data_IF_688501003683
#
_entry.id   IF_688501003683
#
_cell.length_a   1.000
_cell.length_b   1.000
_cell.length_c   1.000
_cell.angle_alpha   90.00
_cell.angle_beta   90.00
_cell.angle_gamma   90.00
#
_symmetry.space_group_name_H-M   'P 1'
#
loop_
_entity.id
_entity.type
_entity.pdbx_description
1 polymer ?
#
# COMPACT_ATOMS: atom_id res chain seq x y z
N UNK A 1 30.38 12.35 -6.04
CA UNK A 1 29.36 12.44 -6.55
C UNK A 1 28.48 13.39 -5.74
N UNK A 2 27.00 13.38 -6.66
CA UNK A 2 25.74 14.15 -6.19
C UNK A 2 25.62 14.56 -4.72
N UNK A 3 25.53 15.58 -3.65
CA UNK A 3 25.39 15.03 -1.95
C UNK A 3 23.89 14.38 -2.48
N UNK A 4 23.66 12.98 -1.65
CA UNK A 4 22.26 13.05 -1.25
C UNK A 4 21.48 13.66 -0.32
N UNK A 5 20.18 14.22 -0.54
CA UNK A 5 19.90 14.51 0.64
C UNK A 5 18.89 13.82 1.60
N UNK A 6 18.60 14.89 2.46
CA UNK A 6 17.65 14.00 3.65
C UNK A 6 16.96 12.66 3.21
N UNK A 7 16.78 11.88 3.90
CA UNK A 7 15.80 10.82 3.55
C UNK A 7 14.78 10.99 4.09
N UNK A 8 13.68 11.74 2.85
CA UNK A 8 12.62 12.26 3.02
C UNK A 8 11.33 11.85 1.76
N UNK A 9 10.05 11.53 2.26
CA UNK A 9 9.08 11.48 1.25
C UNK A 9 8.47 12.82 1.18
N UNK A 10 7.96 12.85 -0.30
CA UNK A 10 7.05 13.97 -0.77
C UNK A 10 5.68 13.56 -0.81
N UNK A 11 4.30 14.31 0.20
CA UNK A 11 3.06 13.76 -0.19
C UNK A 11 2.47 15.07 -0.09
N UNK A 12 1.29 14.70 -1.14
CA UNK A 12 0.80 16.24 -1.58
C UNK A 12 1.24 17.60 -1.41
N UNK A 13 2.94 17.45 -1.70
CA UNK A 13 3.82 18.63 -1.31
C UNK A 13 3.97 18.97 -0.40
N UNK A 14 3.92 18.00 0.77
CA UNK A 14 4.68 18.24 2.05
C UNK A 14 5.97 17.23 2.81
N UNK A 15 7.00 17.78 2.58
CA UNK A 15 7.93 17.19 2.93
C UNK A 15 7.57 16.31 3.96
N UNK A 16 8.36 15.07 4.20
CA UNK A 16 8.45 14.23 5.65
C UNK A 16 9.30 12.96 5.72
N UNK A 17 10.01 13.66 6.72
CA UNK A 17 11.40 12.78 7.17
C UNK A 17 11.18 11.54 7.78
N UNK A 18 11.86 10.51 7.15
CA UNK A 18 12.04 8.93 7.91
C UNK A 18 12.64 9.20 8.77
N UNK A 19 12.46 8.68 9.78
CA UNK A 19 12.72 8.87 11.52
C UNK A 19 12.82 7.82 12.40
N UNK A 20 14.03 7.38 12.72
CA UNK A 20 13.93 5.96 14.18
C UNK A 20 13.71 6.91 15.42
N UNK A 21 12.48 5.79 16.28
CA UNK A 21 12.07 6.19 17.25
C UNK A 21 12.80 5.62 18.56
N UNK A 22 14.15 4.69 18.64
CA UNK A 22 14.91 4.14 19.24
C UNK A 22 14.44 3.27 19.63
N UNK A 23 14.48 1.66 19.36
CA UNK A 23 14.30 0.48 19.96
C UNK A 23 12.80 -0.43 19.11
N UNK A 24 12.41 0.04 17.84
CA UNK A 24 11.44 -0.18 16.90
C UNK A 24 12.19 -0.51 15.50
N UNK A 25 11.85 -1.33 15.16
CA UNK A 25 11.84 -1.84 13.64
C UNK A 25 10.86 -1.26 12.60
N UNK A 26 9.75 -0.13 13.09
CA UNK A 26 9.16 0.85 12.37
C UNK A 26 9.64 1.91 12.42
N UNK A 27 9.67 2.76 10.83
CA UNK A 27 10.15 3.62 10.25
C UNK A 27 8.55 4.77 10.58
N UNK A 28 9.53 5.76 11.28
CA UNK A 28 8.38 7.08 11.26
C UNK A 28 8.19 8.00 10.33
N UNK A 29 7.11 9.03 10.54
CA UNK A 29 7.45 10.27 10.14
C UNK A 29 7.39 11.59 10.83
N UNK A 30 7.92 12.35 10.24
CA UNK A 30 8.20 13.54 11.27
C UNK A 30 7.80 14.78 9.77
N UNK A 31 7.48 15.69 10.19
CA UNK A 31 6.78 16.62 9.18
C UNK A 31 7.80 18.00 9.59
N UNK A 32 7.51 18.79 8.40
CA UNK A 32 8.39 20.13 8.44
C UNK A 32 8.00 20.78 9.42
N UNK A 33 8.63 21.61 10.40
CA UNK A 33 8.35 22.64 11.82
C UNK A 33 8.98 24.15 11.58
N UNK A 34 8.36 24.95 11.46
CA UNK A 34 8.71 26.52 11.61
C UNK A 34 8.95 26.65 12.87
N UNK A 35 8.72 26.12 13.65
CA UNK A 35 8.88 26.47 14.79
C UNK A 35 10.47 26.53 15.64
N UNK A 36 10.50 27.42 16.81
CA UNK A 36 11.79 26.86 16.99
C UNK A 36 12.14 25.89 17.78
N UNK A 37 11.44 25.37 18.08
CA UNK A 37 11.04 23.56 18.68
C UNK A 37 11.92 22.50 17.35
N UNK A 38 11.84 23.18 16.07
CA UNK A 38 12.45 22.01 14.96
C UNK A 38 13.52 21.54 15.23
N UNK A 39 14.03 20.17 15.56
CA UNK A 39 15.29 20.03 15.03
C UNK A 39 15.84 19.99 13.24
N UNK A 40 17.27 19.67 13.76
CA UNK A 40 18.25 18.92 12.69
C UNK A 40 17.82 17.56 12.33
N UNK A 41 17.73 16.95 11.11
CA UNK A 41 17.43 15.71 11.10
C UNK A 41 18.99 14.46 11.52
N UNK A 42 20.10 15.39 11.80
CA UNK A 42 20.52 14.39 12.61
C UNK A 42 21.47 15.56 13.87
N UNK A 43 21.44 14.64 15.06
CA UNK A 43 21.64 15.44 16.00
C UNK A 43 23.12 16.29 16.13
N UNK A 44 23.36 17.02 16.33
CA UNK A 44 24.56 18.12 15.93
C UNK A 44 25.73 17.53 17.40
N UNK A 45 25.92 16.68 18.04
CA UNK A 45 26.57 16.18 19.25
C UNK A 45 26.93 14.42 18.83
N UNK A 46 26.57 14.67 18.25
CA UNK A 46 26.75 12.73 17.82
C UNK A 46 27.00 12.30 16.86
N UNK A 47 27.63 13.19 15.73
CA UNK A 47 28.84 12.55 14.46
C UNK A 47 30.45 12.32 15.16
N UNK A 48 30.13 10.39 15.67
CA UNK A 48 31.46 9.81 15.61
C UNK A 48 32.56 10.46 14.18
N UNK A 49 33.38 9.89 14.10
CA UNK A 49 34.49 9.76 13.39
C UNK A 49 33.53 8.61 12.06
N UNK A 50 33.17 7.83 12.14
CA UNK A 50 32.57 6.94 11.55
C UNK A 50 31.30 7.58 10.75
N UNK A 51 30.23 8.23 11.19
CA UNK A 51 29.33 8.84 11.04
C UNK A 51 29.36 10.05 10.02
N UNK A 52 30.68 10.64 10.47
CA UNK A 52 31.28 11.79 9.71
C UNK A 52 31.89 11.39 8.18
N UNK A 53 31.92 10.23 7.85
CA UNK A 53 32.50 9.67 6.76
C UNK A 53 31.31 9.13 6.06
N UNK A 54 30.01 8.71 6.28
CA UNK A 54 29.19 8.55 5.62
C UNK A 54 28.04 10.07 5.13
N UNK A 55 28.25 11.22 6.27
CA UNK A 55 27.38 11.91 5.89
C UNK A 55 28.25 12.87 4.92
N UNK A 56 29.10 12.89 4.45
CA UNK A 56 29.81 13.34 3.31
C UNK A 56 29.36 12.67 1.80
N UNK A 57 28.49 11.38 2.22
CA UNK A 57 27.41 11.43 0.93
C UNK A 57 25.91 12.09 0.98
N UNK A 58 26.07 12.66 1.98
CA UNK A 58 24.57 13.44 2.23
C UNK A 58 25.41 14.97 2.15
N UNK A 59 24.17 15.69 1.82
CA UNK A 59 24.18 17.46 2.05
C UNK A 59 23.92 17.89 3.14
N UNK A 60 25.20 17.99 3.66
CA UNK A 60 25.27 18.46 5.05
C UNK A 60 24.33 19.47 5.92
N UNK A 61 24.23 20.36 4.72
CA UNK A 61 23.56 21.92 4.78
C UNK A 61 21.73 21.49 5.11
N UNK A 62 21.46 20.34 4.45
CA UNK A 62 20.27 19.70 4.40
C UNK A 62 19.99 18.86 5.85
N UNK A 63 20.97 18.25 6.00
CA UNK A 63 21.16 17.26 7.45
C UNK A 63 20.87 18.04 8.72
N UNK A 64 21.60 19.72 8.50
CA UNK A 64 21.58 20.24 9.84
C UNK A 64 20.74 21.17 10.01
N UNK A 65 20.00 21.68 9.35
CA UNK A 65 18.82 22.48 9.53
C UNK A 65 17.79 22.48 10.08
N UNK A 66 17.49 22.99 11.15
CA UNK A 66 16.38 23.18 11.75
C UNK A 66 15.01 23.22 11.12
N UNK A 67 14.62 22.61 10.65
CA UNK A 67 13.37 22.76 9.91
C UNK A 67 12.34 21.32 10.16
N UNK A 68 12.51 20.30 11.23
CA UNK A 68 11.69 19.24 11.06
C UNK A 68 10.98 19.31 12.59
N UNK A 69 9.52 18.76 12.96
CA UNK A 69 8.95 18.65 13.78
C UNK A 69 9.85 17.48 15.04
N UNK A 70 9.54 18.28 16.46
CA UNK A 70 10.33 17.64 17.39
C UNK A 70 9.54 16.48 17.33
N UNK A 71 8.37 15.61 17.47
CA UNK A 71 7.76 14.60 17.41
C UNK A 71 7.31 14.27 15.99
N UNK A 72 7.17 12.88 15.85
CA UNK A 72 6.48 12.17 14.72
C UNK A 72 5.13 12.26 14.39
N UNK A 73 4.11 12.39 13.24
CA UNK A 73 3.17 12.67 13.43
C UNK A 73 2.08 11.42 14.41
N UNK A 74 2.26 10.65 14.35
CA UNK A 74 2.15 9.70 15.61
C UNK A 74 2.31 10.14 17.54
N UNK A 75 2.94 11.46 17.00
CA UNK A 75 3.13 11.90 18.80
C UNK A 75 4.66 11.24 19.15
N UNK A 76 5.02 10.84 18.62
CA UNK A 76 6.05 10.23 19.66
C UNK A 76 8.47 10.24 19.33
N UNK A 77 8.81 10.73 20.57
CA UNK A 77 9.52 11.58 20.26
C UNK A 77 10.56 10.67 19.21
N UNK A 78 11.24 11.08 18.42
CA UNK A 78 12.45 10.12 17.52
C UNK A 78 14.13 11.23 17.72
N UNK A 79 14.90 9.57 17.51
CA UNK A 79 16.09 9.84 18.00
C UNK A 79 16.71 10.90 16.70
N UNK A 80 17.09 9.81 15.77
CA UNK A 80 17.77 10.88 14.32
C UNK A 80 16.84 10.49 13.19
N UNK A 81 16.72 10.93 12.04
CA UNK A 81 16.90 10.35 10.83
C UNK A 81 17.59 9.04 10.45
N UNK A 82 16.26 8.13 9.93
CA UNK A 82 16.92 6.86 9.64
C UNK A 82 17.87 6.76 8.57
N UNK A 83 18.73 6.09 7.95
CA UNK A 83 19.82 5.68 6.83
C UNK A 83 18.50 5.51 5.49
N UNK A 84 19.48 6.29 5.03
CA UNK A 84 18.80 6.53 3.31
C UNK A 84 19.94 5.65 2.44
N UNK A 85 19.51 6.12 1.46
CA UNK A 85 20.26 5.94 -0.03
C UNK A 85 21.85 6.51 -0.03
N UNK A 86 22.03 7.54 1.26
CA UNK A 86 23.81 8.05 1.12
C UNK A 86 24.50 6.70 1.98
N UNK A 87 23.81 5.76 2.67
CA UNK A 87 24.30 5.11 3.81
C UNK A 87 23.81 5.08 5.26
N UNK A 88 24.27 4.51 5.90
CA UNK A 88 24.00 4.41 7.53
C UNK A 88 24.86 5.42 8.82
N UNK A 89 24.17 6.06 9.04
CA UNK A 89 25.33 7.10 10.04
C UNK A 89 25.71 6.08 11.34
N UNK A 90 24.85 5.23 11.68
CA UNK A 90 25.13 4.04 12.41
C UNK A 90 25.58 3.09 12.41
N UNK A 91 25.92 1.59 13.10
CA UNK A 91 26.21 0.58 12.97
C UNK A 91 24.96 -0.16 13.61
N UNK A 92 24.09 0.50 13.96
CA UNK A 92 22.66 -0.35 14.17
C UNK A 92 21.81 0.10 13.12
N UNK A 93 22.52 0.88 12.60
CA UNK A 93 20.76 1.62 11.23
C UNK A 93 20.91 0.57 10.21
N UNK A 94 19.76 0.22 9.85
CA UNK A 94 19.36 -0.27 8.22
C UNK A 94 18.99 0.75 7.53
N UNK A 95 19.11 0.89 6.17
CA UNK A 95 18.37 1.49 5.35
C UNK A 95 17.27 0.86 5.32
N UNK A 96 16.31 2.49 5.66
CA UNK A 96 14.58 2.22 5.18
C UNK A 96 14.36 3.24 4.45
N UNK A 97 13.95 3.52 2.97
CA UNK A 97 13.02 3.88 1.97
C UNK A 97 11.66 4.26 2.42
N UNK A 98 10.85 3.36 3.08
CA UNK A 98 9.98 3.97 3.24
C UNK A 98 9.25 3.95 4.73
N UNK A 99 8.26 4.56 5.24
CA UNK A 99 8.10 4.59 6.62
C UNK A 99 6.84 3.01 7.13
N UNK A 100 6.70 2.62 7.81
CA UNK A 100 6.17 1.27 8.24
C UNK A 100 5.48 1.75 9.37
N UNK A 101 5.14 2.55 10.18
CA UNK A 101 4.41 3.00 11.11
C UNK A 101 3.22 2.99 11.01
N UNK A 102 2.05 2.08 11.66
CA UNK A 102 1.01 2.55 10.81
C UNK A 102 -0.18 3.32 11.25
N UNK A 103 0.64 3.98 12.49
CA UNK A 103 -0.48 5.19 12.56
C UNK A 103 0.53 6.69 11.77
N UNK A 104 1.22 6.89 11.51
CA UNK A 104 1.78 7.77 10.96
C UNK A 104 1.28 7.28 9.39
N UNK A 105 1.10 6.40 8.67
CA UNK A 105 0.43 6.08 7.24
C UNK A 105 -1.05 6.29 7.37
N UNK A 106 -1.98 6.09 8.73
CA UNK A 106 -3.11 6.10 8.36
C UNK A 106 -3.25 7.67 8.90
N UNK A 107 -2.56 9.10 9.17
CA UNK A 107 -2.63 10.17 9.37
C UNK A 107 -2.60 10.76 7.92
N UNK A 108 -1.23 10.11 7.41
CA UNK A 108 -0.93 10.53 5.93
C UNK A 108 -2.46 9.89 5.03
N UNK A 109 -3.03 9.11 5.38
CA UNK A 109 -3.84 8.40 4.26
C UNK A 109 -4.87 9.29 4.67
N UNK A 110 -4.99 10.53 5.42
CA UNK A 110 -6.61 11.57 5.61
C UNK A 110 -6.12 12.64 5.50
N UNK A 111 -5.20 12.99 4.49
CA UNK A 111 -4.51 14.15 3.59
C UNK A 111 -5.28 14.02 2.08
N UNK A 112 -5.54 12.65 2.20
CA UNK A 112 -5.47 12.38 0.43
C UNK A 112 -7.31 13.00 0.41
N UNK A 113 -7.83 13.48 -0.38
CA UNK A 113 -9.66 14.02 -0.68
C UNK A 113 -10.35 12.69 -0.52
N UNK A 114 -10.97 12.55 0.49
CA UNK A 114 -11.84 11.61 -0.10
C UNK A 114 -12.94 11.76 -1.01
N UNK A 115 -12.32 10.86 -2.11
CA UNK A 115 -13.27 10.77 -3.20
C UNK A 115 -14.77 10.55 -2.74
N UNK A 116 -15.30 11.00 -3.19
CA UNK A 116 -16.88 10.36 -3.38
C UNK A 116 -17.14 8.85 -3.97
N UNK A 117 -17.54 7.68 -3.81
CA UNK A 117 -17.99 6.14 -4.01
C UNK A 117 -18.68 7.13 -5.74
N UNK A 118 -18.08 6.66 -6.36
CA UNK A 118 -18.56 6.63 -7.64
C UNK A 118 -20.10 6.46 -8.18
N UNK A 119 -20.83 6.77 -9.15
CA UNK A 119 -21.94 5.96 -9.08
C UNK A 119 -21.41 4.60 -9.97
N UNK A 120 -22.34 3.60 -9.43
CA UNK A 120 -21.92 2.16 -9.48
C UNK A 120 -20.94 1.44 -8.92
N UNK A 121 -20.49 1.82 -8.19
CA UNK A 121 -19.94 0.78 -6.83
C UNK A 121 -20.58 -0.36 -6.45
N UNK A 122 -21.64 0.23 -5.73
CA UNK A 122 -22.63 -0.84 -5.29
C UNK A 122 -23.12 -1.75 -6.57
N UNK A 123 -23.02 -1.23 -7.34
CA UNK A 123 -23.81 -2.24 -8.71
C UNK A 123 -22.65 -3.22 -9.03
N UNK A 124 -21.47 -2.97 -9.12
CA UNK A 124 -20.30 -3.62 -9.32
C UNK A 124 -19.65 -4.61 -8.30
N UNK A 125 -20.30 -3.88 -6.86
CA UNK A 125 -20.10 -5.05 -6.03
C UNK A 125 -20.65 -6.38 -5.40
N UNK A 126 -22.28 -5.81 -6.26
CA UNK A 126 -23.20 -6.74 -6.62
C UNK A 126 -22.69 -7.90 -7.69
N UNK A 127 -22.52 -7.41 -8.41
CA UNK A 127 -22.16 -8.27 -9.74
C UNK A 127 -20.74 -9.12 -9.11
N UNK A 128 -19.90 -8.73 -8.41
CA UNK A 128 -18.62 -9.31 -7.56
C UNK A 128 -19.49 -10.36 -6.98
N UNK A 129 -20.16 -9.85 -6.08
CA UNK A 129 -20.57 -10.91 -5.19
C UNK A 129 -21.32 -11.75 -6.17
N UNK A 130 -21.98 -11.71 -7.16
CA UNK A 130 -22.72 -13.13 -8.10
C UNK A 130 -21.45 -13.96 -8.26
N UNK A 131 -20.68 -13.06 -8.99
CA UNK A 131 -19.24 -14.00 -9.41
C UNK A 131 -18.88 -15.06 -8.60
N UNK A 132 -18.43 -14.27 -7.41
CA UNK A 132 -17.96 -15.10 -5.83
C UNK A 132 -18.55 -15.90 -5.34
N UNK A 133 -20.14 -15.58 -5.13
CA UNK A 133 -20.96 -16.55 -5.35
C UNK A 133 -21.12 -18.32 -6.11
N UNK A 134 -21.16 -17.51 -7.60
CA UNK A 134 -20.77 -18.75 -8.13
C UNK A 134 -19.62 -19.50 -8.54
N UNK A 135 -18.51 -18.90 -8.26
CA UNK A 135 -17.44 -19.23 -8.21
C UNK A 135 -16.31 -19.29 -7.38
N UNK A 136 -16.65 -19.16 -6.09
CA UNK A 136 -15.81 -18.62 -4.98
C UNK A 136 -14.39 -17.92 -4.63
N UNK A 137 -14.42 -16.90 -6.06
CA UNK A 137 -13.44 -15.78 -6.27
C UNK A 137 -13.49 -14.75 -7.13
N UNK A 138 -13.70 -13.88 -7.13
CA UNK A 138 -13.81 -13.23 -8.47
C UNK A 138 -12.16 -12.06 -8.06
N UNK A 139 -12.07 -11.15 -9.20
CA UNK A 139 -10.74 -10.50 -9.58
C UNK A 139 -11.44 -8.97 -10.32
N UNK A 140 -11.32 -7.83 -9.85
CA UNK A 140 -11.73 -6.52 -10.28
C UNK A 140 -10.18 -6.10 -11.03
N UNK A 141 -10.56 -5.55 -12.10
CA UNK A 141 -9.58 -4.74 -13.01
C UNK A 141 -10.11 -2.99 -13.09
N UNK A 142 -8.49 -2.77 -13.14
CA UNK A 142 -9.01 -1.58 -13.72
C UNK A 142 -9.57 0.16 -12.49
N UNK A 143 -9.16 -0.64 -11.20
CA UNK A 143 -10.06 0.00 -10.18
C UNK A 143 -9.04 1.16 -10.36
N UNK A 144 -9.66 2.93 -10.27
CA UNK A 144 -8.81 3.82 -9.67
C UNK A 144 -8.08 3.93 -7.95
N UNK A 145 -6.79 3.96 -7.62
CA UNK A 145 -6.35 3.68 -6.25
C UNK A 145 -7.00 4.56 -5.50
N UNK A 146 -7.44 5.32 -5.44
CA UNK A 146 -8.85 6.25 -4.44
C UNK A 146 -9.95 5.74 -4.40
N UNK A 147 -10.36 4.44 -5.36
CA UNK A 147 -11.80 4.26 -4.93
C UNK A 147 -11.72 2.08 -4.43
N UNK A 148 -10.01 1.71 -4.53
CA UNK A 148 -10.26 0.92 -3.96
C UNK A 148 -10.80 0.10 -2.67
N UNK A 149 -10.13 1.09 -1.77
CA UNK A 149 -10.74 0.82 -0.28
C UNK A 149 -12.61 1.07 -0.43
N UNK A 150 -13.34 1.86 -1.17
CA UNK A 150 -14.70 1.66 -1.49
C UNK A 150 -15.11 0.18 -2.13
N UNK A 151 -14.47 -0.13 -3.03
CA UNK A 151 -14.75 -1.15 -3.79
C UNK A 151 -14.58 -2.43 -2.67
N UNK A 152 -13.48 -2.67 -2.20
CA UNK A 152 -13.20 -3.89 -1.44
C UNK A 152 -14.30 -3.46 0.04
N UNK A 153 -15.06 -2.07 0.49
CA UNK A 153 -15.79 -2.10 1.78
C UNK A 153 -17.24 -2.62 0.87
N UNK A 154 -17.18 -2.33 -0.37
CA UNK A 154 -19.01 -2.16 -1.13
C UNK A 154 -19.08 -4.03 -1.21
N UNK A 155 -18.00 -4.46 -1.76
CA UNK A 155 -18.18 -6.04 -1.74
C UNK A 155 -17.95 -6.75 -0.61
N UNK A 156 -17.50 -6.43 -0.06
CA UNK A 156 -17.29 -7.66 1.52
C UNK A 156 -18.89 -7.03 2.46
N UNK A 157 -19.22 -5.65 2.14
CA UNK A 157 -20.83 -5.48 2.25
C UNK A 157 -21.92 -6.45 2.04
N UNK A 158 -21.24 -6.55 0.54
CA UNK A 158 -22.99 -7.59 0.05
C UNK A 158 -22.41 -8.92 -0.26
N UNK A 159 -21.07 -9.60 -0.03
CA UNK A 159 -21.39 -11.28 0.20
C UNK A 159 -21.28 -11.39 1.59
N UNK A 160 -21.34 -10.27 3.05
CA UNK A 160 -21.90 -10.46 4.05
C UNK A 160 -23.24 -11.08 4.21
N UNK A 161 -23.71 -9.59 2.98
CA UNK A 161 -25.37 -9.76 3.15
C UNK A 161 -26.23 -11.22 2.79
N UNK A 162 -25.39 -11.68 1.81
CA UNK A 162 -25.39 -13.32 1.43
C UNK A 162 -25.13 -14.38 2.19
N UNK A 163 -24.37 -13.71 3.70
CA UNK A 163 -23.90 -15.27 4.72
C UNK A 163 -22.54 -15.71 4.53
N UNK A 164 -22.07 -15.18 3.34
CA UNK A 164 -20.71 -15.55 2.92
C UNK A 164 -19.47 -14.32 3.96
N UNK A 165 -18.40 -14.77 4.33
CA UNK A 165 -17.11 -14.39 4.82
C UNK A 165 -15.98 -13.92 3.63
N UNK A 166 -15.57 -12.96 3.78
CA UNK A 166 -14.43 -13.00 2.44
C UNK A 166 -13.31 -11.98 2.87
N UNK A 167 -12.48 -12.64 1.88
CA UNK A 167 -11.02 -11.68 2.23
C UNK A 167 -11.23 -11.26 0.85
N UNK A 168 -10.20 -9.56 0.83
CA UNK A 168 -10.00 -9.05 -0.32
C UNK A 168 -8.66 -8.95 -0.09
N UNK A 169 -7.77 -8.50 -1.59
CA UNK A 169 -6.37 -8.28 -1.59
C UNK A 169 -6.00 -7.32 -2.80
N UNK A 170 -5.20 -6.54 -2.55
CA UNK A 170 -4.99 -5.61 -4.11
C UNK A 170 -3.41 -5.69 -4.16
N UNK A 171 -3.29 -6.32 -5.16
CA UNK A 171 -2.17 -6.68 -6.03
C UNK A 171 -1.69 -6.33 -7.44
N UNK A 172 -0.85 -5.36 -7.87
CA UNK A 172 -0.63 -4.69 -9.34
C UNK A 172 -1.63 -4.04 -9.59
N UNK A 173 -2.91 -3.54 -8.73
CA UNK A 173 -3.74 -2.48 -9.03
C UNK A 173 -5.27 -3.50 -9.49
N UNK A 174 -5.11 -4.91 -8.88
CA UNK A 174 -6.12 -5.88 -9.23
C UNK A 174 -6.79 -6.08 -7.90
N UNK A 175 -7.99 -6.16 -7.57
CA UNK A 175 -8.98 -6.34 -6.48
C UNK A 175 -8.82 -7.70 -6.04
N UNK A 176 -8.20 -8.80 -5.68
CA UNK A 176 -9.09 -10.25 -5.80
C UNK A 176 -9.57 -10.13 -4.51
N UNK A 177 -10.34 -10.95 -4.60
CA UNK A 177 -12.13 -11.41 -3.76
C UNK A 177 -11.90 -12.91 -3.48
N UNK A 178 -12.31 -13.04 -2.72
CA UNK A 178 -12.11 -14.49 -2.35
C UNK A 178 -13.42 -14.71 -1.07
N UNK A 179 -13.71 -16.30 -1.09
CA UNK A 179 -14.43 -16.81 -0.44
C UNK A 179 -14.87 -18.37 0.18
N UNK A 180 -13.81 -18.77 1.16
CA UNK A 180 -14.07 -20.22 1.53
C UNK A 180 -15.52 -20.97 2.03
N UNK A 181 -16.42 -20.01 2.44
CA UNK A 181 -17.55 -20.44 2.38
C UNK A 181 -18.20 -20.47 1.05
N UNK A 182 -18.31 -19.29 0.05
CA UNK A 182 -18.81 -19.83 -1.14
C UNK A 182 -18.08 -20.93 -1.96
N UNK A 183 -16.76 -20.99 -1.78
CA UNK A 183 -16.38 -22.45 -2.56
C UNK A 183 -17.09 -23.20 -2.05
N UNK A 184 -16.77 -23.53 -0.73
CA UNK A 184 -17.47 -25.07 -0.43
C UNK A 184 -19.01 -24.82 -0.54
N UNK A 185 -19.76 -24.21 -0.69
CA UNK A 185 -21.17 -24.39 -1.76
C UNK A 185 -20.93 -24.80 -3.10
N UNK A 186 -20.19 -24.16 -3.56
CA UNK A 186 -20.32 -24.90 -5.47
C UNK A 186 -20.48 -26.39 -5.11
N UNK A 187 -21.32 -26.92 -5.79
CA UNK A 187 -21.65 -28.33 -6.21
C UNK A 187 -20.26 -28.77 -6.63
N UNK A 188 -19.99 -30.07 -6.49
CA UNK A 188 -18.96 -30.64 -6.15
C UNK A 188 -18.60 -31.63 -8.00
N UNK A 189 -19.75 -31.65 -8.34
CA UNK A 189 -19.90 -31.54 -10.32
C UNK A 189 -19.22 -31.00 -10.75
N UNK A 190 -19.67 -29.63 -11.07
CA UNK A 190 -19.90 -28.51 -11.51
C UNK A 190 -18.41 -28.26 -10.78
N UNK A 191 -18.10 -27.78 -10.12
CA UNK A 191 -16.05 -28.38 -9.50
C UNK A 191 -15.39 -28.93 -10.42
N UNK A 192 -15.42 -30.24 -10.49
CA UNK A 192 -15.01 -30.67 -11.54
C UNK A 192 -14.68 -30.66 -12.83
N UNK A 193 -16.11 -30.01 -13.10
CA UNK A 193 -16.58 -29.99 -14.49
C UNK A 193 -15.39 -28.96 -15.19
N UNK A 194 -14.82 -27.58 -14.40
CA UNK A 194 -14.60 -26.45 -14.40
C UNK A 194 -12.74 -26.99 -14.24
N UNK A 195 -12.37 -27.97 -13.66
CA UNK A 195 -11.20 -28.63 -13.18
C UNK A 195 -11.03 -29.30 -14.42
N UNK A 196 -11.46 -30.19 -15.01
CA UNK A 196 -11.20 -31.15 -15.83
C UNK A 196 -11.03 -30.15 -17.32
N UNK A 197 -12.10 -29.33 -17.64
CA UNK A 197 -12.05 -28.28 -18.85
C UNK A 197 -10.65 -27.20 -18.78
N UNK A 198 -10.18 -26.98 -17.86
CA UNK A 198 -8.68 -26.33 -17.24
C UNK A 198 -7.77 -27.31 -17.84
N UNK A 199 -7.88 -28.31 -17.23
CA UNK A 199 -6.55 -29.42 -17.35
C UNK A 199 -6.71 -29.54 -19.13
N UNK A 200 -7.44 -29.88 -19.37
CA UNK A 200 -8.05 -30.00 -21.13
C UNK A 200 -6.89 -29.06 -21.59
N UNK A 201 -7.27 -27.43 -21.37
CA UNK A 201 -6.63 -26.32 -22.11
C UNK A 201 -5.16 -26.32 -21.82
N UNK A 202 -4.62 -26.93 -20.44
CA UNK A 202 -3.36 -27.14 -20.35
C UNK A 202 -2.64 -27.98 -21.09
N UNK A 203 -3.44 -29.26 -21.43
CA UNK A 203 -2.91 -30.24 -22.26
C UNK A 203 -2.75 -30.21 -23.53
N UNK A 204 -3.83 -29.26 -23.76
CA UNK A 204 -3.88 -28.86 -25.38
C UNK A 204 -2.86 -28.06 -25.76
N UNK A 205 -2.15 -27.47 -24.87
CA UNK A 205 -0.73 -26.40 -25.16
C UNK A 205 -1.52 -24.96 -25.54
N UNK A 206 -2.62 -24.50 -25.24
CA UNK A 206 -3.00 -23.50 -25.79
C UNK A 206 -2.28 -22.32 -25.22
N UNK A 207 -1.82 -21.20 -26.09
CA UNK A 207 -1.21 -20.37 -26.27
C UNK A 207 -1.78 -18.98 -25.76
N UNK A 208 -3.25 -19.21 -25.37
CA UNK A 208 -3.92 -17.92 -24.86
C UNK A 208 -3.58 -18.13 -23.57
N UNK A 209 -3.21 -18.74 -22.84
CA UNK A 209 -3.06 -18.74 -21.56
C UNK A 209 -2.04 -17.86 -21.36
N UNK A 210 -1.00 -17.40 -21.85
CA UNK A 210 -0.18 -16.17 -21.48
C UNK A 210 0.04 -14.82 -22.26
N UNK A 211 -1.37 -14.49 -22.94
CA UNK A 211 -2.16 -13.39 -23.62
C UNK A 211 -2.90 -13.06 -23.18
N UNK A 212 -3.91 -13.47 -22.85
CA UNK A 212 -5.10 -12.68 -22.49
C UNK A 212 -5.26 -12.87 -21.16
N UNK A 213 -5.13 -11.95 -20.34
CA UNK A 213 -6.32 -11.69 -18.79
C UNK A 213 -7.46 -13.00 -18.67
N UNK A 214 -6.90 -13.62 -18.04
CA UNK A 214 -7.97 -15.06 -18.01
C UNK A 214 -9.05 -13.98 -17.85
N UNK A 215 -9.98 -13.58 -18.72
CA UNK A 215 -11.51 -13.64 -18.55
C UNK A 215 -12.04 -15.04 -18.71
N UNK A 216 -11.42 -15.72 -17.46
CA UNK A 216 -12.35 -16.80 -16.88
C UNK A 216 -13.14 -15.80 -16.15
N UNK A 217 -14.57 -16.27 -15.86
CA UNK A 217 -15.85 -15.49 -15.35
C UNK A 217 -15.99 -14.94 -14.40
N UNK A 218 -14.88 -15.01 -13.99
CA UNK A 218 -14.51 -14.00 -12.44
C UNK A 218 -13.82 -13.13 -12.53
N UNK A 219 -13.17 -12.43 -14.27
CA UNK A 219 -13.07 -11.01 -14.04
C UNK A 219 -14.42 -9.99 -14.19
N UNK A 220 -13.97 -9.38 -13.65
CA UNK A 220 -14.98 -8.20 -13.40
C UNK A 220 -14.32 -6.38 -13.64
N UNK A 221 -14.59 -5.66 -15.17
CA UNK A 221 -13.86 -4.87 -15.09
C UNK A 221 -14.64 -3.62 -14.48
N UNK A 222 -13.99 -2.60 -13.90
CA UNK A 222 -14.30 -1.54 -13.07
C UNK A 222 -15.23 -0.44 -14.49
N UNK A 223 -14.47 -0.30 -15.16
CA UNK A 223 -15.06 0.60 -16.29
C UNK A 223 -16.56 -0.02 -16.96
N UNK A 224 -16.57 -1.11 -16.76
CA UNK A 224 -17.98 -1.47 -17.22
C UNK A 224 -19.09 -1.33 -16.47
N UNK A 225 -18.47 -1.24 -14.86
CA UNK A 225 -20.05 -0.90 -14.30
C UNK A 225 -19.86 0.47 -13.93
N UNK A 226 -18.88 1.35 -13.54
CA UNK A 226 -18.50 2.60 -12.69
C UNK A 226 -18.66 3.46 -13.98
N UNK A 227 -19.32 4.75 -14.43
CA UNK A 227 -19.06 5.67 -15.20
C UNK A 227 -18.82 6.69 -14.40
N UNK A 228 -17.70 7.69 -15.22
CA UNK A 228 -16.91 8.43 -14.24
C UNK A 228 -18.08 9.39 -14.47
N UNK A 229 -18.17 10.79 -13.13
CA UNK A 229 -19.29 11.43 -13.69
C UNK A 229 -18.78 12.33 -13.91
#
# INVERSE_FOLDING_TARGET
MPDVGVNSVSVLGRELLLVDVGGGAETHLAATDDQPTARAALAEGRTDSASRAVAAGYDQGALLARRWAPSTLCGRAWWEMTAGEGGTFRRWQEVALAPTCRSCLRLVDAWFPTTEAPRGVELLASVVADTVETFGSAHITGVPGEHLESVRRSTRKHLRRRGFRSQTYVVNAVVHVMSDDAYQAIDPALSKGWIDEALARIDAGDPTLAERPVVTGHGVDWHTWVVDG
#
